data_IF_774431088588
#
_entry.id   IF_774431088588
#
_cell.length_a   1.000
_cell.length_b   1.000
_cell.length_c   1.000
_cell.angle_alpha   90.00
_cell.angle_beta   90.00
_cell.angle_gamma   90.00
#
_symmetry.space_group_name_H-M   'P 1'
#
loop_
_entity.id
_entity.type
_entity.pdbx_description
1 polymer ?
#
# COMPACT_ATOMS: atom_id res chain seq x y z
N UNK A 1 1.18 6.96 1.04
CA UNK A 1 0.38 7.57 2.89
C UNK A 1 -0.96 6.91 2.35
N UNK A 2 -1.79 8.34 2.26
CA UNK A 2 -3.38 7.53 2.07
C UNK A 2 -3.53 7.01 1.38
N UNK A 3 -3.47 6.76 -0.07
CA UNK A 3 -3.37 6.18 -1.34
C UNK A 3 -2.92 5.18 -1.20
N UNK A 4 -2.31 4.73 -0.25
CA UNK A 4 -1.75 3.52 0.00
C UNK A 4 -2.58 2.63 0.83
N UNK A 5 -2.84 3.18 2.19
CA UNK A 5 -4.04 2.99 3.01
C UNK A 5 -5.22 2.53 2.32
N UNK A 6 -5.65 3.25 1.30
CA UNK A 6 -6.97 2.84 0.06
C UNK A 6 -6.48 1.68 -0.43
N UNK A 7 -5.75 1.29 -0.53
CA UNK A 7 -4.91 0.45 -1.63
C UNK A 7 -5.30 -1.03 -0.98
N UNK A 8 -4.29 -1.10 0.46
CA UNK A 8 -4.35 -1.68 2.02
C UNK A 8 -5.65 -2.29 1.93
N UNK A 9 -7.16 -1.22 2.12
CA UNK A 9 -8.27 -1.72 2.34
C UNK A 9 -8.52 -2.23 1.47
N UNK A 10 -8.36 -2.30 -0.01
CA UNK A 10 -8.74 -3.38 -0.66
C UNK A 10 -8.71 -4.62 -0.97
N UNK A 11 -6.91 -4.44 -0.59
CA UNK A 11 -6.24 -5.85 -0.08
C UNK A 11 -7.17 -6.82 0.97
N UNK A 12 -7.71 -6.17 2.10
CA UNK A 12 -8.53 -6.19 2.91
C UNK A 12 -9.71 -7.26 2.44
N UNK A 13 -10.66 -6.38 1.87
CA UNK A 13 -12.07 -6.14 1.38
C UNK A 13 -12.01 -6.89 0.25
N UNK A 14 -11.26 -7.71 -0.29
CA UNK A 14 -10.88 -9.17 -1.44
C UNK A 14 -10.45 -9.77 -0.57
N UNK A 15 -9.47 -10.01 0.40
CA UNK A 15 -9.48 -11.43 1.26
C UNK A 15 -10.61 -11.37 2.30
N UNK A 16 -11.68 -10.41 2.43
CA UNK A 16 -13.00 -10.84 3.33
C UNK A 16 -13.50 -11.26 2.12
N UNK A 17 -13.88 -10.99 1.14
CA UNK A 17 -14.90 -11.56 0.21
C UNK A 17 -14.63 -13.03 -0.30
N UNK A 18 -13.51 -13.80 -0.15
CA UNK A 18 -12.76 -14.86 -0.23
C UNK A 18 -13.05 -15.54 1.31
N UNK A 19 -13.49 -15.18 2.12
CA UNK A 19 -13.92 -15.70 3.56
C UNK A 19 -13.13 -15.80 4.48
N UNK A 20 -12.31 -14.29 4.40
CA UNK A 20 -11.23 -14.54 5.71
C UNK A 20 -11.69 -13.92 6.76
N UNK A 21 -12.81 -13.12 7.01
CA UNK A 21 -13.21 -12.59 8.16
C UNK A 21 -14.84 -13.44 8.98
N UNK A 22 -14.96 -14.66 8.01
CA UNK A 22 -15.86 -15.72 7.94
C UNK A 22 -16.02 -16.17 9.95
N UNK A 23 -14.97 -16.56 10.05
CA UNK A 23 -14.89 -16.73 11.56
C UNK A 23 -14.68 -16.07 12.73
N UNK A 24 -15.29 -16.34 13.39
CA UNK A 24 -15.24 -15.05 14.82
C UNK A 24 -14.01 -15.08 15.59
N UNK A 25 -13.00 -15.92 15.04
CA UNK A 25 -11.53 -15.85 16.28
C UNK A 25 -10.72 -15.32 14.83
N UNK A 26 -10.96 -15.47 13.71
CA UNK A 26 -9.90 -14.50 12.65
C UNK A 26 -10.35 -13.07 13.08
N UNK A 27 -11.88 -12.47 13.07
CA UNK A 27 -12.37 -11.37 13.05
C UNK A 27 -11.44 -10.85 14.57
N UNK A 28 -11.46 -11.51 15.99
CA UNK A 28 -11.32 -11.02 17.10
C UNK A 28 -9.77 -10.73 16.65
N UNK A 29 -9.00 -11.87 16.60
CA UNK A 29 -7.23 -11.82 16.61
C UNK A 29 -6.97 -10.41 15.55
N UNK A 30 -7.70 -10.31 14.51
CA UNK A 30 -7.18 -9.23 13.57
C UNK A 30 -7.09 -7.93 14.29
N UNK A 31 -8.39 -7.74 14.82
CA UNK A 31 -9.01 -6.29 15.45
C UNK A 31 -8.49 -6.12 16.48
N UNK A 32 -7.96 -6.69 17.73
CA UNK A 32 -6.99 -6.65 18.70
C UNK A 32 -5.16 -6.69 18.14
N UNK A 33 -5.10 -7.68 17.40
CA UNK A 33 -3.69 -7.20 16.66
C UNK A 33 -3.53 -5.91 15.93
N UNK A 34 -4.91 -5.30 15.31
CA UNK A 34 -5.00 -4.17 14.91
C UNK A 34 -4.27 -2.70 15.91
N UNK A 35 -4.91 -2.68 16.56
CA UNK A 35 -4.91 -1.87 18.00
C UNK A 35 -3.39 -1.96 19.00
N UNK A 36 -3.33 -3.18 18.47
CA UNK A 36 -1.89 -3.10 19.21
C UNK A 36 -0.66 -2.68 18.35
N UNK A 37 -1.03 -2.83 17.19
CA UNK A 37 0.11 -2.76 16.27
C UNK A 37 0.02 -1.15 16.13
N UNK A 38 -1.04 -0.21 15.98
CA UNK A 38 -1.12 0.74 15.84
C UNK A 38 -0.82 1.46 17.38
N UNK A 39 -0.65 0.96 18.38
CA UNK A 39 0.12 1.52 19.36
C UNK A 39 1.50 1.26 19.46
N UNK A 40 2.08 0.31 18.27
CA UNK A 40 3.19 0.40 18.96
C UNK A 40 3.41 1.15 17.86
N UNK A 41 3.54 1.53 16.25
CA UNK A 41 3.74 2.26 15.28
C UNK A 41 3.98 4.05 15.69
N UNK A 42 2.61 4.08 16.27
CA UNK A 42 2.73 5.66 16.58
C UNK A 42 3.78 5.91 17.89
N UNK A 43 4.25 5.69 18.61
CA UNK A 43 5.46 6.23 19.47
C UNK A 43 6.36 6.19 18.43
N UNK A 44 6.88 5.30 17.75
CA UNK A 44 7.79 5.08 16.62
C UNK A 44 7.92 5.98 15.81
N UNK A 45 6.67 5.94 15.26
CA UNK A 45 7.01 7.42 14.26
C UNK A 45 7.03 8.79 14.29
N UNK A 46 6.21 8.97 15.67
CA UNK A 46 6.46 10.08 16.31
C UNK A 46 8.28 10.96 16.74
N UNK A 47 8.97 9.50 17.47
CA UNK A 47 9.93 9.90 17.64
C UNK A 47 11.30 9.72 16.75
N UNK A 48 10.99 8.61 16.01
CA UNK A 48 12.22 7.56 15.27
C UNK A 48 11.18 7.27 13.77
N UNK A 49 11.04 8.56 12.92
CA UNK A 49 9.88 8.56 11.78
C UNK A 49 10.88 7.40 11.06
N UNK A 50 12.06 7.97 10.72
CA UNK A 50 12.79 6.72 9.58
C UNK A 50 12.80 5.14 9.47
N UNK A 51 12.56 5.12 11.33
CA UNK A 51 12.75 3.48 11.54
C UNK A 51 11.17 3.09 11.49
N UNK A 52 10.43 4.28 11.42
CA UNK A 52 8.73 3.71 11.04
C UNK A 52 8.39 2.66 9.78
N UNK A 53 9.14 4.07 8.74
CA UNK A 53 9.17 3.62 7.19
C UNK A 53 10.09 2.42 7.17
N UNK A 54 11.06 2.10 7.87
CA UNK A 54 12.43 0.94 7.81
C UNK A 54 11.77 -0.67 8.25
N UNK A 55 10.41 -0.22 9.61
CA UNK A 55 9.61 -1.00 9.96
C UNK A 55 8.67 -1.53 9.07
N UNK A 56 8.11 -0.57 8.24
CA UNK A 56 6.99 -0.80 7.25
C UNK A 56 7.67 -1.82 5.58
N UNK A 57 9.16 -0.88 5.42
CA UNK A 57 9.39 -1.91 4.41
C UNK A 57 9.53 -3.18 4.27
N UNK A 58 9.77 -3.76 5.59
CA UNK A 58 10.06 -5.25 6.20
C UNK A 58 8.81 -5.82 6.34
N UNK A 59 7.83 -5.67 6.38
CA UNK A 59 6.32 -5.26 6.57
C UNK A 59 5.85 -5.86 5.00
N UNK A 60 6.24 -4.80 4.14
CA UNK A 60 6.05 -5.08 2.53
C UNK A 60 6.84 -5.83 2.06
N UNK A 61 7.84 -6.13 2.21
CA UNK A 61 8.62 -6.91 1.54
C UNK A 61 8.50 -8.43 2.45
N UNK A 62 7.70 -8.57 3.34
CA UNK A 62 8.06 -9.75 3.68
C UNK A 62 6.25 -10.57 3.04
N UNK A 63 5.28 -9.46 2.90
CA UNK A 63 3.92 -9.43 2.58
C UNK A 63 4.65 -9.82 0.74
N UNK A 64 5.19 -9.24 0.11
CA UNK A 64 5.64 -9.63 -1.36
C UNK A 64 6.10 -11.17 -1.13
N UNK A 65 7.10 -11.52 -0.26
CA UNK A 65 7.38 -13.19 -0.61
C UNK A 65 6.59 -13.86 -0.18
N UNK A 66 5.61 -13.71 0.05
CA UNK A 66 4.51 -14.48 0.39
C UNK A 66 3.42 -14.64 -0.29
N UNK A 67 2.51 -13.50 -0.97
CA UNK A 67 2.06 -13.72 -2.05
C UNK A 67 2.85 -14.29 -3.51
N UNK A 68 4.05 -14.00 -3.34
CA UNK A 68 4.99 -14.90 -4.34
C UNK A 68 4.91 -16.07 -4.29
N UNK A 69 5.15 -16.76 -3.03
CA UNK A 69 5.63 -17.63 -2.48
C UNK A 69 3.94 -18.79 -3.34
N UNK A 70 3.10 -18.36 -2.28
CA UNK A 70 1.51 -18.48 -2.47
C UNK A 70 1.30 -18.73 -4.32
N UNK A 71 1.69 -17.98 -5.22
CA UNK A 71 0.58 -17.93 -6.44
C UNK A 71 1.92 -19.01 -6.92
N UNK A 72 3.05 -19.24 -6.61
CA UNK A 72 4.09 -20.14 -7.07
C UNK A 72 3.79 -21.95 -7.03
N UNK A 73 2.93 -21.54 -5.59
CA UNK A 73 2.24 -23.19 -5.41
C UNK A 73 1.42 -23.16 -5.38
N UNK A 74 0.08 -21.95 -6.16
CA UNK A 74 -1.32 -22.42 -6.49
C UNK A 74 -1.40 -21.95 -7.62
N UNK A 75 -0.82 -22.09 -8.65
CA UNK A 75 -1.31 -21.13 -9.64
C UNK A 75 -2.25 -21.97 -10.88
N UNK A 76 -1.92 -23.30 -10.84
CA UNK A 76 -2.94 -23.65 -11.49
C UNK A 76 -4.72 -23.41 -10.91
N UNK A 77 -4.41 -24.28 -9.74
CA UNK A 77 -5.96 -23.94 -8.96
C UNK A 77 -6.61 -22.52 -9.15
N UNK A 78 -5.76 -21.60 -8.73
CA UNK A 78 -5.90 -20.03 -9.17
C UNK A 78 -6.33 -19.44 -10.34
N UNK A 79 -6.00 -19.92 -11.59
CA UNK A 79 -6.05 -19.67 -13.11
C UNK A 79 -7.46 -20.39 -13.20
N UNK A 80 -8.11 -21.02 -12.50
CA UNK A 80 -9.66 -21.64 -12.50
C UNK A 80 -10.47 -21.17 -11.69
N UNK A 81 -10.24 -20.22 -10.81
CA UNK A 81 -11.06 -19.71 -10.07
C UNK A 81 -11.20 -17.99 -10.50
N UNK A 82 -12.65 -17.51 -10.52
CA UNK A 82 -13.27 -16.18 -11.02
C UNK A 82 -12.31 -14.75 -10.14
N UNK A 83 -12.12 -14.37 -10.45
CA UNK A 83 -11.51 -12.95 -9.68
C UNK A 83 -13.10 -12.33 -8.93
N UNK A 84 -12.90 -12.30 -7.78
CA UNK A 84 -14.29 -11.44 -7.20
C UNK A 84 -14.29 -10.22 -7.86
N UNK A 85 -15.73 -9.88 -7.96
CA UNK A 85 -16.31 -8.72 -8.05
C UNK A 85 -15.63 -8.00 -7.65
N UNK A 86 -14.88 -7.34 -6.66
CA UNK A 86 -14.57 -6.20 -5.69
C UNK A 86 -13.32 -6.32 -6.34
N UNK A 87 -12.14 -7.53 -6.57
CA UNK A 87 -10.81 -7.27 -7.24
C UNK A 87 -11.34 -6.72 -8.74
N UNK A 88 -12.07 -6.90 -9.44
CA UNK A 88 -12.71 -6.27 -10.72
C UNK A 88 -12.66 -4.93 -10.48
N UNK A 89 -13.90 -4.47 -9.67
CA UNK A 89 -13.88 -2.98 -9.32
C UNK A 89 -12.67 -2.16 -8.98
N UNK A 90 -12.16 -2.54 -7.93
CA UNK A 90 -10.61 -2.15 -7.91
C UNK A 90 -9.66 -1.66 -8.93
N UNK A 91 -9.61 -2.61 -9.77
CA UNK A 91 -8.38 -2.41 -10.45
C UNK A 91 -8.34 -1.97 -12.06
N UNK A 92 -10.09 -2.40 -12.32
CA UNK A 92 -10.38 -2.48 -13.95
C UNK A 92 -11.21 -1.30 -14.26
N UNK A 93 -12.29 -1.42 -13.18
CA UNK A 93 -13.87 -0.68 -13.83
C UNK A 93 -13.95 0.32 -12.67
N UNK A 94 -13.10 0.53 -11.32
CA UNK A 94 -13.24 1.82 -10.74
C UNK A 94 -12.81 3.40 -11.01
N UNK A 95 -12.80 4.15 -10.44
CA UNK A 95 -12.00 5.08 -10.25
C UNK A 95 -10.29 5.06 -9.49
N UNK A 96 -9.27 5.25 -10.92
CA UNK A 96 -8.12 4.78 -11.00
C UNK A 96 -7.32 6.09 -10.36
N UNK A 97 -7.54 6.86 -9.65
CA UNK A 97 -6.88 7.93 -9.17
C UNK A 97 -6.21 7.65 -8.06
N UNK A 98 -6.39 6.99 -7.20
CA UNK A 98 -5.81 6.67 -5.80
C UNK A 98 -5.22 5.48 -6.24
N UNK A 99 -5.21 4.49 -7.43
CA UNK A 99 -4.12 3.33 -7.62
C UNK A 99 -3.20 3.91 -8.20
N UNK A 100 -3.01 5.09 -8.95
CA UNK A 100 -1.99 6.15 -9.98
C UNK A 100 -1.51 6.46 -8.73
N UNK A 101 -1.93 7.40 -8.11
CA UNK A 101 -1.35 7.93 -6.33
C UNK A 101 -0.52 7.42 -6.04
N UNK A 102 -1.02 6.53 -5.57
CA UNK A 102 -0.32 5.06 -4.63
C UNK A 102 1.49 4.55 -6.13
N UNK A 103 1.55 4.79 -6.56
CA UNK A 103 2.89 4.54 -7.22
C UNK A 103 3.85 5.68 -7.05
N UNK A 104 4.90 5.43 -6.63
CA UNK A 104 6.05 6.37 -5.87
C UNK A 104 7.22 6.56 -7.12
N UNK A 105 6.69 6.37 -8.33
CA UNK A 105 7.64 7.08 -9.27
C UNK A 105 6.25 6.98 -10.43
N UNK A 106 5.56 8.84 -10.97
CA UNK A 106 4.92 9.44 -11.97
C UNK A 106 5.86 8.51 -13.01
N UNK A 107 5.17 7.05 -13.80
CA UNK A 107 6.00 6.59 -15.32
C UNK A 107 5.02 7.33 -16.13
N UNK A 108 5.65 7.34 -17.08
CA UNK A 108 5.68 7.85 -18.60
C UNK A 108 3.72 7.05 -19.02
N UNK A 109 3.74 6.02 -18.10
CA UNK A 109 1.90 5.42 -18.40
C UNK A 109 2.04 4.82 -17.22
N UNK A 110 0.53 4.89 -16.38
CA UNK A 110 0.54 4.37 -15.03
C UNK A 110 0.12 2.70 -15.40
N UNK A 111 -0.02 1.71 -14.45
CA UNK A 111 0.02 0.72 -14.45
C UNK A 111 -1.53 0.31 -14.85
N UNK A 112 -2.13 -0.56 -15.75
CA UNK A 112 -3.06 -1.34 -16.01
C UNK A 112 -3.26 -3.07 -15.53
N UNK A 113 -4.02 -2.91 -14.45
CA UNK A 113 -3.77 -3.96 -14.42
C UNK A 113 -4.60 -5.07 -15.27
N UNK A 114 -4.58 -6.30 -14.91
CA UNK A 114 -5.67 -6.93 -15.97
C UNK A 114 -5.97 -7.75 -14.84
N UNK A 115 -7.37 -9.01 -14.88
CA UNK A 115 -8.42 -9.39 -13.82
C UNK A 115 -9.08 -10.40 -13.92
N UNK A 116 -8.64 -11.39 -15.01
CA UNK A 116 -9.64 -12.38 -15.45
C UNK A 116 -9.80 -13.32 -14.66
N UNK A 117 -8.71 -13.86 -13.77
CA UNK A 117 -8.87 -14.78 -12.80
C UNK A 117 -8.30 -14.68 -11.61
N UNK A 118 -8.64 -15.37 -10.88
CA UNK A 118 -8.01 -15.39 -8.91
C UNK A 118 -6.35 -15.13 -8.90
N UNK A 119 -5.82 -15.66 -9.93
CA UNK A 119 -4.22 -15.79 -9.59
C UNK A 119 -3.53 -14.47 -10.12
N UNK A 120 -4.93 -13.36 -11.16
CA UNK A 120 -4.45 -11.90 -11.70
C UNK A 120 -4.31 -11.26 -10.58
N UNK A 121 -5.73 -11.17 -9.72
CA UNK A 121 -5.37 -10.87 -8.28
C UNK A 121 -4.60 -10.81 -7.51
N UNK A 122 -4.25 -12.06 -7.56
CA UNK A 122 -2.73 -12.49 -6.08
C UNK A 122 -1.67 -11.47 -7.54
N UNK A 123 -1.17 -11.58 -8.29
CA UNK A 123 -0.34 -10.99 -9.13
C UNK A 123 -0.30 -8.92 -8.43
N UNK A 124 -1.26 -8.92 -8.77
CA UNK A 124 -2.21 -7.36 -8.81
C UNK A 124 -1.63 -6.93 -7.22
N UNK A 125 -2.29 -8.22 -6.21
CA UNK A 125 -1.65 -7.76 -4.91
C UNK A 125 -0.52 -7.48 -4.73
N UNK A 126 0.54 -8.59 -5.27
CA UNK A 126 1.85 -8.69 -4.84
C UNK A 126 2.39 -7.57 -5.36
N UNK A 127 2.14 -7.37 -6.60
CA UNK A 127 2.94 -6.05 -6.82
C UNK A 127 2.59 -4.81 -6.51
N UNK A 128 1.83 -4.59 -5.94
CA UNK A 128 1.34 -3.28 -4.66
C UNK A 128 2.10 -3.72 -3.64
N UNK A 129 2.37 -4.60 -3.10
CA UNK A 129 3.44 -4.65 -2.20
C UNK A 129 4.59 -4.44 -2.37
N UNK A 130 5.49 -4.45 -3.97
CA UNK A 130 6.50 -4.59 -4.52
C UNK A 130 6.26 -2.38 -4.77
N UNK A 131 5.07 -2.09 -4.89
CA UNK A 131 5.07 -0.59 -4.90
C UNK A 131 5.51 0.34 -3.41
N UNK A 132 4.99 -0.28 -2.37
CA UNK A 132 4.80 -0.03 -1.15
C UNK A 132 5.90 -0.25 -0.98
N UNK A 133 6.69 -1.05 -1.06
CA UNK A 133 8.34 -1.19 -0.66
C UNK A 133 8.81 -0.03 -0.93
N UNK A 134 8.86 0.34 -2.33
CA UNK A 134 9.96 1.71 -2.91
C UNK A 134 9.17 2.46 -2.29
N UNK A 135 7.75 2.86 -2.11
CA UNK A 135 7.41 4.17 -1.21
C UNK A 135 7.89 4.56 0.40
N UNK A 136 8.55 2.89 1.02
CA UNK A 136 8.78 3.29 2.11
C UNK A 136 9.88 3.05 2.30
N UNK A 137 11.20 3.17 1.34
CA UNK A 137 11.81 3.47 1.19
C UNK A 137 12.71 4.63 0.76
N UNK A 138 11.12 5.71 -0.21
CA UNK A 138 11.39 6.56 -0.50
C UNK A 138 11.28 7.56 1.08
N UNK A 139 10.36 7.42 1.47
CA UNK A 139 10.15 7.53 2.64
C UNK A 139 11.14 7.99 3.86
N UNK A 140 12.11 6.71 3.91
CA UNK A 140 13.13 6.68 4.89
C UNK A 140 14.54 8.15 4.62
N UNK A 141 14.47 8.68 3.60
CA UNK A 141 15.30 9.65 3.07
C UNK A 141 15.09 10.40 3.77
N UNK A 142 16.16 11.34 4.06
CA UNK A 142 15.56 12.61 5.18
C UNK A 142 15.22 13.84 3.96
N UNK A 143 15.25 14.25 3.13
CA UNK A 143 15.24 15.29 2.11
C UNK A 143 13.34 14.60 1.73
N UNK A 144 13.02 13.96 1.42
CA UNK A 144 11.74 13.68 1.14
C UNK A 144 10.98 13.80 2.29
N UNK A 145 11.72 13.00 3.57
CA UNK A 145 10.63 13.66 4.74
C UNK A 145 10.43 14.99 5.24
N UNK A 146 11.80 15.37 5.11
CA UNK A 146 11.61 17.03 4.81
C UNK A 146 10.96 17.72 3.90
N UNK A 147 10.55 17.38 2.74
CA UNK A 147 9.16 17.93 2.25
C UNK A 147 7.70 17.35 2.36
N UNK A 148 7.63 17.24 3.29
CA UNK A 148 6.26 16.54 3.82
C UNK A 148 5.63 18.16 4.54
N UNK A 149 4.54 18.32 3.54
CA UNK A 149 3.96 19.71 4.00
C UNK A 149 2.26 19.10 4.41
N UNK A 150 2.24 19.48 5.55
CA UNK A 150 0.82 19.25 5.96
C UNK A 150 -0.28 20.22 4.78
N UNK A 151 -1.04 19.48 4.52
CA UNK A 151 -2.25 20.17 3.65
C UNK A 151 -3.12 21.82 4.70
N UNK A 152 -2.70 21.47 5.97
CA UNK A 152 -3.23 22.69 6.77
C UNK A 152 -1.80 23.44 7.13
N UNK A 153 -1.00 23.69 6.65
CA UNK A 153 -0.24 24.35 7.45
C UNK A 153 -0.33 25.68 6.69
N UNK A 154 -0.74 26.70 7.71
CA UNK A 154 -0.71 27.79 7.73
C UNK A 154 0.17 28.78 7.08
N UNK A 155 0.47 28.99 5.83
CA UNK A 155 1.92 29.98 5.36
C UNK A 155 1.88 31.38 6.17
N UNK A 156 2.61 31.18 7.28
CA UNK A 156 3.13 31.66 7.75
C UNK A 156 3.99 33.24 7.03
N UNK A 157 3.41 34.42 6.92
CA UNK A 157 4.03 35.74 5.91
C UNK A 157 5.17 35.70 6.50
N UNK A 158 6.12 35.42 6.06
CA UNK A 158 7.69 36.22 6.31
C UNK A 158 8.69 34.78 6.67
N UNK A 159 8.25 33.68 5.92
CA UNK A 159 9.73 32.41 5.91
C UNK A 159 9.80 32.66 4.21
N UNK A 160 10.89 32.81 4.03
CA UNK A 160 11.25 32.74 2.73
C UNK A 160 11.45 31.29 2.24
N UNK A 161 10.35 31.01 1.18
CA UNK A 161 10.69 29.47 0.65
C UNK A 161 12.04 29.60 0.06
N UNK A 162 13.00 29.04 0.48
CA UNK A 162 14.15 28.29 -0.08
C UNK A 162 14.05 27.78 -1.64
N UNK A 163 13.74 28.79 -2.53
CA UNK A 163 13.12 28.01 -3.65
C UNK A 163 14.72 27.60 -4.54
N UNK A 164 14.31 25.92 -4.29
CA UNK A 164 15.36 25.56 -5.17
C UNK A 164 15.82 26.03 -6.55
N UNK A 165 17.49 26.20 -7.26
CA UNK A 165 17.52 26.83 -7.98
C UNK A 165 17.28 26.67 -9.59
N UNK A 166 16.67 27.11 -10.34
CA UNK A 166 15.95 27.21 -11.65
C UNK A 166 17.23 26.18 -12.54
N UNK A 167 16.70 24.87 -13.34
CA UNK A 167 17.02 23.83 -14.02
C UNK A 167 18.00 24.68 -15.02
N UNK A 168 19.00 24.60 -15.78
CA UNK A 168 19.58 25.26 -17.28
C UNK A 168 19.82 24.01 -17.57
#
# INVERSE_FOLDING_TARGET
HFAETWNELHHLLIMESLGGNQRWGDRFLAQHAAVGYYWIVVPIYMLLPEYAYYMMELIEQHAYDTYDTYLNENAETLKQQAAPDIAVSYYRDGDLYMFEEMQTNAPSSFRRPTVDNLYDVFINVRDDESEHVKTMVACQQAEVRAAFASPHAVAIPGEAVLTSPEKL
#
